data_IF_123608291028
#
_entry.id   IF_123608291028
#
_cell.length_a   1.000
_cell.length_b   1.000
_cell.length_c   1.000
_cell.angle_alpha   90.00
_cell.angle_beta   90.00
_cell.angle_gamma   90.00
#
_symmetry.space_group_name_H-M   'P 1'
#
loop_
_entity.id
_entity.type
_entity.pdbx_description
1 polymer ?
#
# COMPACT_ATOMS: atom_id res chain seq x y z
N UNK A 1 5.34 19.93 9.34
CA UNK A 1 5.51 18.66 9.51
C UNK A 1 4.10 17.78 9.65
N UNK A 2 3.14 17.61 8.95
CA UNK A 2 1.83 16.86 9.78
C UNK A 2 2.88 15.00 9.50
N UNK A 3 3.28 14.82 11.11
CA UNK A 3 2.74 13.31 11.31
C UNK A 3 2.05 12.38 10.84
N UNK A 4 1.68 11.50 9.67
CA UNK A 4 0.85 10.82 9.30
C UNK A 4 0.65 9.93 10.52
N UNK A 5 0.02 9.69 11.01
CA UNK A 5 -1.01 9.01 12.30
C UNK A 5 -0.83 7.60 11.59
N UNK A 6 -0.05 6.80 11.59
CA UNK A 6 -0.21 5.57 11.17
C UNK A 6 -0.97 5.20 11.63
N UNK A 7 -1.87 4.06 10.85
CA UNK A 7 -2.74 3.10 11.95
C UNK A 7 -2.70 1.96 12.03
N UNK A 8 -3.39 1.27 13.07
CA UNK A 8 -3.37 -0.16 13.13
C UNK A 8 -2.86 -1.08 11.68
N UNK A 9 -4.02 -0.79 10.91
CA UNK A 9 -4.46 -1.15 9.42
C UNK A 9 -2.66 -1.04 8.93
N UNK A 10 -1.91 -0.13 8.56
CA UNK A 10 -0.94 0.40 7.66
C UNK A 10 0.21 -0.42 8.48
N UNK A 11 0.47 -0.83 9.69
CA UNK A 11 1.27 -1.44 10.73
C UNK A 11 1.24 -3.19 10.27
N UNK A 12 -0.36 -3.74 10.20
CA UNK A 12 -0.43 -4.93 10.14
C UNK A 12 -0.58 -5.24 8.01
N UNK A 13 -0.32 -4.48 7.79
CA UNK A 13 0.04 -4.41 6.09
C UNK A 13 1.52 -4.57 6.15
N UNK A 14 2.50 -3.11 6.38
CA UNK A 14 3.94 -3.33 6.50
C UNK A 14 4.02 -4.75 7.03
N UNK A 15 3.93 -5.14 8.25
CA UNK A 15 4.28 -6.37 8.73
C UNK A 15 3.85 -7.56 7.61
N UNK A 16 2.97 -7.82 6.94
CA UNK A 16 2.74 -8.81 5.72
C UNK A 16 3.73 -8.41 5.09
N UNK A 17 3.90 -6.93 4.29
CA UNK A 17 4.75 -7.03 3.28
C UNK A 17 6.04 -6.75 3.62
N UNK A 18 6.37 -6.83 4.46
CA UNK A 18 7.73 -7.43 5.05
C UNK A 18 8.06 -8.66 5.01
N UNK A 19 7.01 -9.40 5.21
CA UNK A 19 7.31 -11.08 5.36
C UNK A 19 7.41 -11.76 6.41
N UNK A 20 7.71 -10.89 7.56
CA UNK A 20 7.73 -11.39 8.92
C UNK A 20 7.19 -12.39 9.50
N UNK A 21 8.25 -13.37 9.79
CA UNK A 21 6.51 -14.82 10.31
C UNK A 21 7.03 -14.80 11.92
N UNK A 22 7.56 -13.73 12.50
CA UNK A 22 7.48 -13.45 13.86
C UNK A 22 6.36 -12.65 13.67
N UNK A 23 5.47 -12.47 14.74
CA UNK A 23 4.06 -11.94 15.46
C UNK A 23 4.30 -10.46 15.86
N UNK A 24 3.84 -9.64 15.53
CA UNK A 24 4.19 -8.41 16.37
C UNK A 24 4.20 -8.31 17.49
N UNK A 25 3.23 -9.41 18.15
CA UNK A 25 3.60 -8.95 19.43
C UNK A 25 4.97 -9.80 20.31
N UNK A 26 5.50 -10.67 19.67
CA UNK A 26 6.74 -10.91 20.03
C UNK A 26 7.60 -10.18 19.23
N UNK A 27 7.83 -9.37 19.00
CA UNK A 27 8.79 -8.51 18.17
C UNK A 27 9.52 -7.44 18.92
N UNK A 28 11.01 -7.39 19.03
CA UNK A 28 11.80 -6.42 20.02
C UNK A 28 11.18 -5.34 19.27
N UNK A 29 11.11 -3.95 20.62
CA UNK A 29 10.91 -2.80 20.32
C UNK A 29 11.31 -2.18 19.40
N UNK A 30 12.50 -2.45 19.15
CA UNK A 30 13.84 -1.79 17.49
C UNK A 30 13.15 -2.33 16.44
N UNK A 31 12.56 -3.69 16.20
CA UNK A 31 12.04 -3.89 15.07
C UNK A 31 10.18 -3.10 14.90
N UNK A 32 9.98 -3.30 16.24
CA UNK A 32 8.26 -2.47 15.83
C UNK A 32 8.48 -0.86 15.44
N UNK A 33 9.37 -0.59 16.02
CA UNK A 33 9.80 0.81 15.28
C UNK A 33 10.61 0.90 14.29
N UNK A 34 11.21 -0.36 13.61
CA UNK A 34 11.27 -0.51 11.88
C UNK A 34 9.89 -0.58 11.32
N UNK A 35 9.33 -0.98 11.43
CA UNK A 35 7.97 -1.62 11.05
C UNK A 35 6.85 -0.44 10.79
N UNK A 36 6.75 0.50 12.03
CA UNK A 36 5.91 1.53 12.08
C UNK A 36 7.04 3.14 11.36
N UNK A 37 8.18 2.90 11.04
CA UNK A 37 8.68 3.81 10.24
C UNK A 37 8.41 3.18 8.93
N UNK A 38 8.76 1.94 8.37
CA UNK A 38 8.10 1.12 7.09
C UNK A 38 6.77 2.04 6.41
N UNK A 39 6.00 1.19 7.68
CA UNK A 39 4.62 1.86 7.20
C UNK A 39 4.45 3.26 6.94
N UNK A 40 4.74 4.23 7.99
CA UNK A 40 4.31 5.50 7.84
C UNK A 40 5.14 6.23 6.43
N UNK A 41 6.78 5.52 5.96
CA UNK A 41 7.13 5.72 4.71
C UNK A 41 6.51 5.29 3.10
N UNK A 42 5.64 4.39 3.74
CA UNK A 42 4.83 3.70 2.45
C UNK A 42 3.37 3.98 2.40
N UNK A 43 2.92 4.81 3.53
CA UNK A 43 1.75 5.45 3.52
C UNK A 43 1.18 6.06 2.47
N UNK A 44 2.19 7.21 2.09
CA UNK A 44 1.78 7.99 0.58
C UNK A 44 1.68 7.37 -0.44
N UNK A 45 2.12 6.34 -0.66
CA UNK A 45 2.05 5.51 -2.01
C UNK A 45 1.08 4.61 -2.16
N UNK A 46 0.25 4.42 -0.31
CA UNK A 46 -0.68 3.52 -0.73
C UNK A 46 -1.82 4.88 -0.82
N UNK A 47 -1.90 5.66 -0.29
CA UNK A 47 -3.29 6.44 -0.42
C UNK A 47 -3.42 6.84 -1.56
N UNK A 48 -2.33 7.33 -3.03
CA UNK A 48 -2.55 7.14 -3.70
C UNK A 48 -2.74 6.30 -5.02
N UNK A 49 -2.78 5.22 -4.05
CA UNK A 49 -3.20 3.89 -5.07
C UNK A 49 -4.93 4.07 -4.97
N UNK A 50 -5.42 4.27 -6.65
CA UNK A 50 -6.96 3.91 -6.23
C UNK A 50 -7.04 2.92 -5.87
N UNK A 51 -7.69 2.43 -5.05
CA UNK A 51 -8.42 0.82 -4.84
C UNK A 51 -9.57 1.19 -6.34
N UNK A 52 -9.59 1.61 -7.16
CA UNK A 52 -10.36 1.61 -9.09
C UNK A 52 -9.34 1.49 -9.32
N UNK A 53 -8.85 0.73 -10.30
CA UNK A 53 -8.01 0.25 -11.40
C UNK A 53 -9.56 1.59 -12.33
N UNK A 54 -8.24 2.72 -13.46
CA UNK A 54 -9.16 3.38 -13.81
C UNK A 54 -10.09 2.68 -14.92
N UNK A 55 -11.36 2.70 -14.48
CA UNK A 55 -12.32 1.68 -15.64
C UNK A 55 -11.66 1.30 -16.99
N UNK A 56 -11.03 0.62 -17.31
CA UNK A 56 -10.55 0.63 -19.00
C UNK A 56 -11.83 0.41 -19.20
N UNK A 57 -12.60 1.46 -20.34
CA UNK A 57 -13.71 0.99 -20.92
C UNK A 57 -13.52 0.40 -21.77
N UNK A 58 -13.50 -0.85 -22.08
CA UNK A 58 -13.25 -2.14 -22.85
C UNK A 58 -13.85 -1.53 -24.42
N UNK A 59 -15.19 -0.79 -24.16
CA UNK A 59 -15.90 -0.21 -25.33
C UNK A 59 -15.20 1.05 -26.34
N UNK A 60 -13.88 1.18 -26.00
CA UNK A 60 -13.03 2.31 -26.62
C UNK A 60 -12.23 1.65 -27.02
N UNK A 61 -12.13 0.57 -27.11
CA UNK A 61 -10.63 -0.16 -27.66
C UNK A 61 -11.02 -1.27 -28.79
N UNK A 62 -12.95 -1.41 -28.86
CA UNK A 62 -12.88 -1.48 -30.29
C UNK A 62 -13.63 -1.17 -31.36
N UNK A 63 -13.29 0.21 -31.24
CA UNK A 63 -13.83 1.23 -32.13
C UNK A 63 -12.50 1.88 -32.81
N UNK A 64 -11.40 2.00 -32.54
CA UNK A 64 -9.93 2.07 -32.77
C UNK A 64 -9.18 1.59 -34.08
N UNK A 65 -9.73 0.17 -34.32
CA UNK A 65 -8.66 -0.66 -35.38
C UNK A 65 -10.02 -1.25 -36.69
N UNK A 66 -10.34 -0.01 -37.24
CA UNK A 66 -10.70 -0.66 -38.94
C UNK A 66 -10.77 1.14 -39.44
N UNK A 67 -9.93 1.96 -39.73
CA UNK A 67 -9.80 2.38 -41.28
C UNK A 67 -8.60 2.51 -41.57
N UNK A 68 -7.95 2.39 -42.82
CA UNK A 68 -6.64 2.42 -43.50
C UNK A 68 -5.25 2.09 -43.41
#
# INVERSE_FOLDING_TARGET
MAKQAVTESDVRWAHRFLRLTTPYEAMPPQLRAAVTAAASALAPKFRRRPTHPPAVDLKRRAAGELDD
#
